data_IF_250033709859
#
_entry.id   IF_250033709859
#
_cell.length_a   1.000
_cell.length_b   1.000
_cell.length_c   1.000
_cell.angle_alpha   90.00
_cell.angle_beta   90.00
_cell.angle_gamma   90.00
#
_symmetry.space_group_name_H-M   'P 1'
#
loop_
_entity.id
_entity.type
_entity.pdbx_description
1 polymer ?
#
# COMPACT_ATOMS: atom_id res chain seq x y z
N UNK A 1 11.69 -3.11 -15.00
CA UNK A 1 11.32 -4.15 -14.37
C UNK A 1 10.25 -3.89 -13.58
N UNK A 2 9.27 -5.23 -12.94
CA UNK A 2 8.18 -4.87 -12.02
C UNK A 2 8.81 -4.54 -10.97
N UNK A 3 8.52 -3.65 -9.76
CA UNK A 3 8.82 -3.41 -8.36
C UNK A 3 8.55 -4.63 -7.70
N UNK A 4 9.66 -5.08 -6.98
CA UNK A 4 9.52 -6.76 -5.97
C UNK A 4 8.49 -5.80 -5.53
N UNK A 5 6.89 -6.86 -5.05
CA UNK A 5 6.60 -6.43 -4.00
C UNK A 5 7.19 -7.22 -2.16
N UNK A 6 7.27 -6.25 -1.32
CA UNK A 6 7.84 -6.60 -0.13
C UNK A 6 7.33 -7.12 1.12
N UNK A 7 5.78 -6.26 0.68
CA UNK A 7 4.77 -6.09 2.04
C UNK A 7 3.47 -6.09 1.36
N UNK A 8 2.29 -6.92 2.51
CA UNK A 8 0.69 -6.79 2.25
C UNK A 8 0.55 -5.98 3.06
N UNK A 9 -1.17 -5.08 2.92
CA UNK A 9 -1.36 -4.44 3.68
C UNK A 9 -2.56 -4.47 3.24
N UNK A 10 -4.00 -3.77 4.39
CA UNK A 10 -5.00 -3.68 3.50
C UNK A 10 -5.31 -1.66 3.56
N UNK A 11 -6.34 -1.89 2.20
CA UNK A 11 -6.60 -0.32 1.94
C UNK A 11 -7.87 -0.48 2.51
N UNK A 12 -8.82 0.93 2.60
CA UNK A 12 -10.15 1.13 2.94
C UNK A 12 -10.05 1.63 1.58
N UNK A 13 -11.59 1.51 0.84
CA UNK A 13 -12.55 1.83 -0.42
C UNK A 13 -13.69 1.99 -0.08
N UNK A 14 -14.05 2.89 -0.81
CA UNK A 14 -15.79 3.03 -0.86
C UNK A 14 -16.32 1.16 -0.86
N UNK A 15 -16.27 0.49 -1.27
CA UNK A 15 -16.34 -0.72 -1.20
C UNK A 15 -16.33 -1.40 -0.30
N UNK A 16 -15.47 -1.19 0.79
CA UNK A 16 -15.07 -2.01 2.00
C UNK A 16 -13.12 -1.91 2.00
N UNK A 17 -12.88 -2.66 2.84
CA UNK A 17 -11.30 -3.02 2.89
C UNK A 17 -10.87 -4.07 2.07
N UNK A 18 -9.53 -3.71 1.20
CA UNK A 18 -8.97 -5.02 0.42
C UNK A 18 -7.47 -5.12 0.67
N UNK A 19 -7.17 -6.15 0.72
CA UNK A 19 -5.65 -6.39 1.12
C UNK A 19 -5.17 -6.78 -0.26
N UNK A 20 -4.04 -5.57 -0.31
CA UNK A 20 -2.90 -5.33 -1.31
C UNK A 20 -1.58 -5.89 -1.12
N UNK A 21 -0.56 -6.22 -2.32
CA UNK A 21 0.60 -5.96 -2.24
C UNK A 21 1.19 -5.17 -2.48
N UNK A 22 2.08 -4.13 -1.39
CA UNK A 22 3.33 -3.07 -1.33
C UNK A 22 4.34 -3.23 -1.30
N UNK A 23 5.31 -2.57 -2.50
CA UNK A 23 6.75 -2.28 -2.19
C UNK A 23 7.00 -0.87 -1.85
N UNK A 24 7.84 -1.19 -0.39
CA UNK A 24 8.02 -0.32 0.35
C UNK A 24 9.52 0.60 -0.44
N UNK A 25 9.23 1.54 -0.82
CA UNK A 25 9.89 2.82 -0.82
C UNK A 25 10.50 3.44 0.52
N UNK A 26 11.56 4.23 0.19
CA UNK A 26 11.79 5.40 1.72
C UNK A 26 11.02 6.12 2.20
N UNK A 27 9.75 6.77 1.53
CA UNK A 27 8.78 7.27 2.19
C UNK A 27 7.16 7.18 1.41
N UNK A 28 7.32 5.83 0.89
CA UNK A 28 5.61 5.14 0.34
C UNK A 28 5.74 3.87 0.09
N UNK A 29 4.33 3.49 0.34
CA UNK A 29 3.80 2.20 0.06
C UNK A 29 3.07 2.17 -1.61
N UNK A 30 4.51 1.72 -2.70
CA UNK A 30 3.47 1.51 -3.70
C UNK A 30 2.89 0.10 -4.30
N UNK A 31 1.58 0.34 -4.23
CA UNK A 31 0.57 -0.90 -5.21
C UNK A 31 0.86 -0.49 -6.49
N UNK A 32 0.85 0.24 -7.36
CA UNK A 32 1.42 0.36 -8.35
C UNK A 32 1.56 1.92 -9.14
N UNK A 33 1.69 1.97 -10.46
CA UNK A 33 2.12 3.22 -11.17
C UNK A 33 1.37 4.50 -10.43
N UNK A 34 -0.28 4.04 -10.48
CA UNK A 34 -1.19 4.89 -10.33
C UNK A 34 -1.79 4.80 -9.05
N UNK A 35 -0.98 4.14 -7.63
CA UNK A 35 -1.44 3.90 -6.73
C UNK A 35 -0.39 3.59 -5.74
N UNK A 36 -0.19 4.98 -4.58
CA UNK A 36 1.03 4.95 -4.09
C UNK A 36 0.45 5.71 -2.84
N UNK A 37 0.92 5.42 -1.47
CA UNK A 37 0.31 5.47 -0.45
C UNK A 37 1.58 6.66 0.52
N UNK A 38 1.65 7.35 1.32
CA UNK A 38 2.22 8.02 2.00
C UNK A 38 2.80 6.95 3.17
N UNK A 39 4.04 6.60 3.49
CA UNK A 39 4.55 5.74 4.38
C UNK A 39 4.04 5.90 5.90
N UNK A 40 3.84 7.35 6.20
CA UNK A 40 3.84 7.95 7.77
C UNK A 40 2.00 8.17 8.05
N UNK A 41 1.60 8.80 6.87
CA UNK A 41 -0.13 8.88 6.70
C UNK A 41 -1.05 7.70 6.35
N UNK A 42 -0.46 6.99 5.79
CA UNK A 42 -1.15 6.23 4.73
C UNK A 42 -2.33 6.56 3.36
N UNK A 43 -2.26 7.91 3.39
CA UNK A 43 -2.75 9.26 2.82
C UNK A 43 -2.66 8.26 1.13
N UNK A 44 -3.34 8.40 0.22
CA UNK A 44 -3.21 8.32 -1.16
C UNK A 44 -2.56 9.88 -1.44
N UNK A 45 -1.13 9.51 -2.11
CA UNK A 45 -0.34 10.54 -2.76
C UNK A 45 -0.92 11.28 -4.26
N UNK A 46 -1.08 12.67 -3.96
CA UNK A 46 -1.84 12.83 -5.15
C UNK A 46 -3.18 13.20 -5.24
N UNK A 47 -3.80 12.18 -4.00
CA UNK A 47 -5.10 12.46 -3.75
C UNK A 47 -5.33 12.56 -1.98
N UNK A 48 -4.70 13.11 -1.55
CA UNK A 48 -5.38 12.96 0.67
C UNK A 48 -6.29 13.63 0.69
N UNK A 49 -6.89 13.50 -0.37
CA UNK A 49 -8.62 14.16 0.48
C UNK A 49 -9.97 12.97 0.39
N UNK A 50 -8.87 12.04 -0.57
CA UNK A 50 -9.95 10.95 -0.63
C UNK A 50 -10.14 9.96 0.27
N UNK A 51 -11.53 9.20 0.56
CA UNK A 51 -11.65 8.48 1.32
C UNK A 51 -10.51 7.31 1.97
N UNK A 52 -9.94 7.28 0.49
CA UNK A 52 -9.02 5.97 -0.21
C UNK A 52 -7.59 5.81 0.91
N UNK A 53 -7.58 4.99 1.70
CA UNK A 53 -6.22 5.10 2.68
C UNK A 53 -5.73 4.10 3.04
N UNK A 54 -4.27 3.68 2.87
CA UNK A 54 -3.60 2.44 3.59
C UNK A 54 -3.60 2.61 5.15
N UNK A 55 -4.05 1.40 5.71
CA UNK A 55 -4.20 1.16 6.80
C UNK A 55 -2.86 0.66 7.30
N UNK A 56 -2.13 1.56 7.93
CA UNK A 56 -0.34 1.30 8.28
C UNK A 56 -0.14 -0.01 9.34
N UNK A 57 -1.02 0.18 10.01
CA UNK A 57 -1.40 -0.74 11.36
C UNK A 57 -1.12 -2.47 10.63
N UNK A 58 -1.99 -2.54 9.46
CA UNK A 58 -2.06 -3.62 8.87
C UNK A 58 -0.75 -4.11 7.97
N UNK A 59 -0.37 -3.71 7.54
CA UNK A 59 0.99 -3.93 6.94
C UNK A 59 1.83 -4.81 7.57
N UNK A 60 2.47 -5.84 6.35
CA UNK A 60 2.94 -6.90 6.99
C UNK A 60 4.16 -6.87 5.94
N UNK A 61 4.97 -7.74 6.24
CA UNK A 61 6.01 -8.23 5.55
C UNK A 61 5.25 -9.39 4.46
N UNK A 62 5.86 -9.36 3.30
CA UNK A 62 5.34 -10.86 2.39
C UNK A 62 6.63 -11.80 3.08
N UNK A 63 6.57 -13.01 3.97
CA UNK A 63 7.21 -13.67 4.18
C UNK A 63 7.92 -14.40 2.22
N UNK A 64 9.06 -14.58 2.41
CA UNK A 64 9.80 -14.79 1.08
C UNK A 64 9.28 -16.68 0.55
N UNK A 65 8.52 -17.11 1.19
CA UNK A 65 7.81 -18.60 1.06
C UNK A 65 7.04 -18.87 0.07
N UNK A 66 6.41 -17.86 -0.76
CA UNK A 66 5.94 -17.93 -2.09
C UNK A 66 6.63 -17.40 -3.16
N UNK A 67 7.71 -17.88 -3.44
CA UNK A 67 8.29 -17.87 -4.65
C UNK A 67 8.15 -19.09 -5.69
#
# INVERSE_FOLDING_TARGET
MKPTKTHTGLIVTKDGEKRLKLHQTATTWCVGPRETYDKFTGRRVGAPLTKRRLKLDSIKPISQEEA
#
